data_IF_025496252233
#
_entry.id   IF_025496252233
#
_cell.length_a   1.000
_cell.length_b   1.000
_cell.length_c   1.000
_cell.angle_alpha   90.00
_cell.angle_beta   90.00
_cell.angle_gamma   90.00
#
_symmetry.space_group_name_H-M   'P 1'
#
loop_
_entity.id
_entity.type
_entity.pdbx_description
1 polymer ?
#
# COMPACT_ATOMS: atom_id res chain seq x y z
N UNK A 1 28.65 15.08 -20.68
CA UNK A 1 29.00 14.85 -19.19
C UNK A 1 28.28 14.08 -18.65
N UNK A 2 27.45 12.91 -18.86
CA UNK A 2 26.65 11.89 -18.17
C UNK A 2 27.76 10.85 -17.82
N UNK A 3 28.39 10.36 -18.25
CA UNK A 3 29.05 9.34 -18.44
C UNK A 3 29.72 9.35 -17.48
N UNK A 4 30.61 9.89 -16.47
CA UNK A 4 31.32 9.98 -15.56
C UNK A 4 30.82 10.20 -14.69
N UNK A 5 29.83 10.74 -13.98
CA UNK A 5 28.87 10.70 -13.08
C UNK A 5 27.87 9.20 -12.73
N UNK A 6 27.32 8.92 -13.97
CA UNK A 6 27.27 7.21 -13.83
C UNK A 6 27.55 6.41 -13.66
N UNK A 7 29.16 6.52 -14.20
CA UNK A 7 30.12 5.48 -13.19
C UNK A 7 30.86 5.77 -11.82
N UNK A 8 30.47 7.03 -11.35
CA UNK A 8 30.97 7.36 -10.03
C UNK A 8 29.57 6.78 -8.90
N UNK A 9 28.57 6.77 -9.67
CA UNK A 9 27.55 6.21 -8.69
C UNK A 9 27.68 4.75 -8.56
N UNK A 10 27.97 4.31 -9.70
CA UNK A 10 28.24 2.42 -9.71
C UNK A 10 29.31 2.42 -8.57
N UNK A 11 30.59 3.06 -9.24
CA UNK A 11 31.51 3.04 -8.04
C UNK A 11 30.92 3.28 -6.60
N UNK A 12 30.60 4.30 -6.51
CA UNK A 12 29.33 4.46 -4.66
C UNK A 12 28.79 3.64 -4.40
N UNK A 13 28.11 3.01 -5.68
CA UNK A 13 27.20 1.72 -5.41
C UNK A 13 27.68 0.31 -4.48
N UNK A 14 28.86 0.00 -5.68
CA UNK A 14 29.66 -1.32 -4.92
C UNK A 14 30.59 -0.60 -3.78
N UNK A 15 31.20 0.36 -3.80
CA UNK A 15 31.64 0.40 -2.20
C UNK A 15 30.85 0.35 -1.18
N UNK A 16 29.78 1.14 -1.32
CA UNK A 16 28.81 0.69 -0.35
C UNK A 16 28.49 -0.55 -0.03
N UNK A 17 27.97 -1.25 -1.09
CA UNK A 17 27.52 -3.06 -1.12
C UNK A 17 28.45 -3.33 -0.25
N UNK A 18 29.59 -3.26 -0.56
CA UNK A 18 31.00 -4.21 -0.22
C UNK A 18 31.37 -3.41 1.47
N UNK A 19 30.88 -2.36 2.33
CA UNK A 19 30.74 -1.81 3.46
C UNK A 19 29.78 -2.67 4.16
N UNK A 20 28.59 -2.35 3.45
CA UNK A 20 27.68 -3.00 4.18
C UNK A 20 28.11 -4.84 4.26
N UNK A 21 28.66 -5.33 3.44
CA UNK A 21 28.06 -7.14 3.47
C UNK A 21 29.59 -7.42 4.15
N UNK A 22 30.80 -6.43 4.07
CA UNK A 22 32.22 -6.87 4.74
C UNK A 22 32.56 -6.11 5.84
N UNK A 23 32.04 -4.38 6.30
CA UNK A 23 32.34 -3.74 7.55
C UNK A 23 31.23 -3.99 8.36
N UNK A 24 30.12 -4.39 7.89
CA UNK A 24 28.47 -4.01 8.71
C UNK A 24 28.64 -2.31 9.02
N UNK A 25 29.56 -1.39 8.81
CA UNK A 25 29.09 -0.05 9.02
C UNK A 25 28.16 0.94 8.34
N UNK A 26 27.40 0.73 9.41
CA UNK A 26 25.70 0.98 9.15
C UNK A 26 26.01 3.09 8.72
N UNK A 27 26.52 3.45 9.60
CA UNK A 27 26.96 5.10 9.87
C UNK A 27 27.26 5.44 8.04
N UNK A 28 28.76 4.53 7.89
CA UNK A 28 29.60 4.98 6.35
C UNK A 28 28.80 4.81 5.05
N UNK A 29 27.42 3.73 5.16
CA UNK A 29 27.19 3.37 4.52
C UNK A 29 25.93 4.64 3.67
N UNK A 30 25.48 4.71 5.16
CA UNK A 30 24.12 5.61 5.13
C UNK A 30 24.84 6.93 4.45
N UNK A 31 25.91 7.68 4.89
CA UNK A 31 26.56 9.01 4.26
C UNK A 31 26.75 8.84 2.49
N UNK A 32 27.38 7.38 2.12
CA UNK A 32 27.77 7.25 0.79
C UNK A 32 25.90 7.18 -0.03
N UNK A 33 25.05 6.84 0.70
CA UNK A 33 23.55 6.43 0.06
C UNK A 33 22.70 8.29 -0.01
N UNK A 34 23.35 9.30 0.86
CA UNK A 34 22.66 10.13 0.96
C UNK A 34 23.40 11.40 -0.41
N UNK A 35 24.75 10.53 -0.33
CA UNK A 35 25.53 11.61 -1.30
C UNK A 35 25.34 11.11 -2.86
N UNK A 36 24.90 9.82 -2.75
CA UNK A 36 24.60 9.10 -3.98
C UNK A 36 22.86 9.53 -4.85
N UNK A 37 22.79 9.25 -3.63
CA UNK A 37 20.55 9.99 -3.94
C UNK A 37 20.97 11.46 -4.29
N UNK A 38 21.51 12.42 -3.91
CA UNK A 38 21.47 13.94 -4.36
C UNK A 38 22.42 14.22 -5.66
N UNK A 39 23.51 13.14 -6.02
CA UNK A 39 23.31 12.75 -7.46
C UNK A 39 22.62 12.09 -8.78
N UNK A 40 22.41 11.42 -8.32
CA UNK A 40 20.69 10.68 -8.83
C UNK A 40 19.34 11.76 -9.01
N UNK A 41 19.38 12.46 -7.82
CA UNK A 41 17.92 13.19 -8.29
C UNK A 41 18.64 14.60 -9.45
N UNK A 42 19.73 14.37 -9.62
CA UNK A 42 20.31 15.37 -11.32
C UNK A 42 20.23 14.84 -12.01
N UNK A 43 20.58 13.53 -12.24
CA UNK A 43 19.92 12.76 -13.15
C UNK A 43 18.61 12.52 -13.85
N UNK A 44 18.02 13.08 -14.98
CA UNK A 44 16.57 12.83 -15.53
C UNK A 44 16.64 11.54 -16.43
N UNK A 45 16.42 10.32 -15.84
CA UNK A 45 16.26 9.33 -16.46
C UNK A 45 16.47 7.71 -15.82
N UNK A 46 15.59 6.80 -16.23
CA UNK A 46 15.70 5.60 -15.87
C UNK A 46 16.79 4.86 -16.30
N UNK A 47 18.30 5.10 -15.47
CA UNK A 47 19.27 4.51 -16.16
C UNK A 47 19.93 3.20 -15.15
N UNK A 48 20.15 2.02 -15.77
CA UNK A 48 20.47 0.57 -14.60
C UNK A 48 21.61 0.87 -13.94
N UNK A 49 22.19 2.30 -13.31
CA UNK A 49 22.40 2.50 -12.21
C UNK A 49 21.44 2.39 -11.39
N UNK A 50 20.14 2.92 -11.56
CA UNK A 50 18.80 2.97 -10.34
C UNK A 50 18.96 1.93 -9.94
N UNK A 51 19.14 0.34 -10.47
CA UNK A 51 18.38 -0.68 -10.15
C UNK A 51 19.92 -1.14 -9.17
N UNK A 52 21.34 -0.58 -9.67
CA UNK A 52 22.10 -1.33 -8.44
C UNK A 52 21.90 -0.26 -7.11
N UNK A 53 21.82 0.79 -7.21
CA UNK A 53 21.42 1.82 -6.04
C UNK A 53 20.73 1.81 -5.38
N UNK A 54 19.13 0.72 -5.96
CA UNK A 54 18.11 0.85 -5.01
C UNK A 54 18.16 -0.51 -4.38
N UNK A 55 18.99 -1.44 -5.36
CA UNK A 55 19.44 -2.67 -4.63
C UNK A 55 20.37 -2.52 -3.07
N UNK A 56 21.65 -1.63 -3.23
CA UNK A 56 22.05 -1.26 -2.09
C UNK A 56 21.55 -1.01 -0.98
N UNK A 57 20.22 0.46 -1.38
CA UNK A 57 19.75 0.77 -0.72
C UNK A 57 18.50 0.10 0.34
N UNK A 58 17.80 -0.94 -0.61
CA UNK A 58 17.15 -1.86 0.04
C UNK A 58 17.44 -2.63 0.91
N UNK A 59 19.02 -3.18 0.38
CA UNK A 59 19.94 -3.93 1.87
C UNK A 59 20.09 -3.53 2.74
N UNK A 60 20.41 -2.18 2.92
CA UNK A 60 20.82 -1.62 3.95
C UNK A 60 19.45 -0.97 4.71
N UNK A 61 17.97 -0.74 4.03
CA UNK A 61 16.93 -0.89 5.30
C UNK A 61 16.50 -1.81 5.72
N UNK A 62 16.97 -3.20 4.97
CA UNK A 62 16.66 -4.32 5.54
C UNK A 62 17.70 -5.03 6.99
N UNK A 63 18.81 -4.39 6.54
CA UNK A 63 19.35 -4.71 7.80
C UNK A 63 19.40 -3.67 9.13
N UNK A 64 18.79 -2.02 8.85
CA UNK A 64 18.18 -1.27 9.86
C UNK A 64 16.64 -1.79 10.24
N UNK A 65 16.33 -2.38 10.15
CA UNK A 65 15.13 -3.10 10.50
C UNK A 65 13.86 -2.23 10.08
N UNK A 66 14.21 -1.26 8.83
CA UNK A 66 13.18 0.11 8.70
C UNK A 66 12.10 -0.78 7.50
N UNK A 67 11.31 -1.35 7.96
CA UNK A 67 10.29 -1.94 6.73
C UNK A 67 9.46 -1.29 5.44
N UNK A 68 9.14 0.25 6.42
CA UNK A 68 8.69 0.99 5.04
C UNK A 68 9.25 1.49 4.49
N UNK A 69 10.73 2.52 4.21
CA UNK A 69 11.71 2.79 3.75
C UNK A 69 12.14 1.30 2.75
N UNK A 70 12.34 0.58 3.38
CA UNK A 70 12.87 -0.57 2.68
C UNK A 70 11.67 -1.13 1.43
N UNK A 71 10.35 -0.84 1.86
CA UNK A 71 8.91 -1.07 1.06
C UNK A 71 9.08 -0.33 -0.31
N UNK A 72 9.67 0.89 -0.16
CA UNK A 72 9.12 2.06 -1.28
C UNK A 72 10.72 1.83 -2.16
N UNK A 73 12.02 1.60 -1.29
CA UNK A 73 12.92 1.63 -2.48
C UNK A 73 12.79 0.14 -2.97
N UNK A 74 12.37 -0.96 -2.26
CA UNK A 74 12.14 -2.48 -3.40
C UNK A 74 11.08 -1.80 -4.12
N UNK A 75 10.21 -1.02 -4.33
CA UNK A 75 9.08 -1.32 -5.38
C UNK A 75 10.01 -0.15 -6.32
N UNK A 76 10.41 0.35 -6.12
CA UNK A 76 11.07 1.91 -7.05
C UNK A 76 12.26 0.99 -7.89
N UNK A 77 13.07 -0.11 -6.99
CA UNK A 77 13.72 -0.93 -8.10
C UNK A 77 13.25 -2.04 -9.06
N UNK A 78 11.59 -2.44 -8.25
CA UNK A 78 11.10 -3.25 -9.54
C UNK A 78 10.37 -2.29 -10.60
N UNK A 79 10.10 -1.25 -10.47
CA UNK A 79 9.69 -0.48 -11.70
C UNK A 79 10.89 0.14 -12.30
N UNK A 80 12.14 -0.17 -12.25
CA UNK A 80 13.83 -0.09 -12.79
C UNK A 80 14.37 -1.16 -13.55
N UNK A 81 13.92 -1.82 -12.62
CA UNK A 81 14.19 -3.62 -13.43
C UNK A 81 13.45 -4.86 -14.47
N UNK A 82 13.98 -5.17 -15.51
CA UNK A 82 13.55 -5.66 -16.09
C UNK A 82 13.38 -6.78 -15.66
N UNK A 83 12.52 -7.46 -15.78
CA UNK A 83 11.82 -9.22 -15.07
C UNK A 83 12.38 -10.44 -15.53
N UNK A 84 13.19 -9.92 -17.07
CA UNK A 84 13.95 -11.40 -17.30
C UNK A 84 15.73 -11.02 -17.11
N UNK A 85 16.06 -10.03 -15.94
CA UNK A 85 17.39 -10.31 -15.76
C UNK A 85 17.67 -10.81 -14.19
N UNK A 86 17.03 -11.19 -13.51
CA UNK A 86 16.22 -11.86 -12.21
C UNK A 86 16.46 -13.00 -12.35
N UNK A 87 17.24 -14.24 -11.74
CA UNK A 87 16.76 -15.81 -11.58
C UNK A 87 15.54 -15.98 -11.14
N UNK A 88 14.51 -16.99 -10.77
CA UNK A 88 13.58 -17.31 -10.56
C UNK A 88 13.48 -17.46 -9.09
N UNK A 89 14.68 -17.53 -8.57
CA UNK A 89 14.78 -17.88 -6.58
C UNK A 89 15.06 -16.49 -5.94
N UNK A 90 16.12 -15.44 -6.92
CA UNK A 90 16.37 -14.19 -6.72
C UNK A 90 14.91 -13.59 -6.50
N UNK A 91 14.07 -13.56 -7.50
CA UNK A 91 12.32 -13.21 -7.42
C UNK A 91 11.71 -13.49 -6.49
N UNK A 92 12.07 -14.84 -5.85
CA UNK A 92 11.13 -15.58 -4.87
C UNK A 92 11.61 -14.47 -3.41
N UNK A 93 12.63 -14.49 -2.96
CA UNK A 93 13.46 -13.62 -1.85
C UNK A 93 13.24 -12.79 -1.69
N UNK A 94 13.01 -11.69 -3.00
CA UNK A 94 12.72 -10.53 -3.26
C UNK A 94 11.07 -10.46 -2.73
N UNK A 95 10.31 -11.36 -2.92
CA UNK A 95 8.44 -10.97 -3.39
C UNK A 95 8.44 -11.73 -1.96
N UNK A 96 9.30 -12.44 -1.41
CA UNK A 96 9.41 -12.95 -0.20
C UNK A 96 9.24 -11.87 1.52
N UNK A 97 10.81 -10.86 0.90
CA UNK A 97 10.97 -9.85 1.89
C UNK A 97 9.70 -8.44 1.94
N UNK A 98 9.80 -8.14 0.47
CA UNK A 98 8.77 -7.57 -0.09
C UNK A 98 7.26 -7.60 0.40
N UNK A 99 7.06 -8.38 0.62
CA UNK A 99 5.63 -8.98 1.36
C UNK A 99 5.57 -8.82 2.66
N UNK A 100 6.90 -9.43 3.30
CA UNK A 100 7.49 -9.22 4.63
C UNK A 100 7.45 -7.51 5.24
N UNK A 101 7.77 -6.71 4.70
CA UNK A 101 7.82 -5.64 4.80
C UNK A 101 6.27 -4.77 4.52
N UNK A 102 5.98 -5.24 3.57
CA UNK A 102 4.81 -4.52 3.08
C UNK A 102 3.28 -4.77 4.28
N UNK A 103 3.57 -6.21 5.49
CA UNK A 103 2.74 -6.16 6.54
C UNK A 103 3.34 -5.46 7.53
N UNK A 104 4.75 -5.66 8.12
CA UNK A 104 5.29 -5.20 8.99
C UNK A 104 5.40 -3.11 9.09
N UNK A 105 5.50 -2.94 7.61
CA UNK A 105 5.96 -1.56 7.35
C UNK A 105 4.45 -0.37 7.95
N UNK A 106 5.10 0.73 8.76
CA UNK A 106 4.07 1.27 9.36
C UNK A 106 3.79 2.51 8.23
N UNK A 107 2.73 2.83 8.39
CA UNK A 107 2.18 3.48 6.95
C UNK A 107 2.09 2.84 5.72
N UNK A 108 1.71 1.75 5.63
CA UNK A 108 1.67 1.25 4.21
C UNK A 108 0.22 0.81 4.03
N UNK A 109 -0.49 1.20 3.83
CA UNK A 109 -1.68 0.36 3.36
C UNK A 109 -2.21 0.71 2.02
N UNK A 110 -1.53 0.27 1.14
CA UNK A 110 -1.38 0.07 -0.28
C UNK A 110 -1.31 -1.18 -0.41
N UNK A 111 -1.90 -2.17 -0.44
CA UNK A 111 -1.47 -3.89 -0.81
C UNK A 111 -1.35 -3.73 -2.32
N UNK A 112 -2.60 -2.91 -3.14
CA UNK A 112 -3.03 -3.08 -4.61
C UNK A 112 -2.16 -2.98 -5.44
N UNK A 113 -1.01 -2.16 -5.70
CA UNK A 113 -0.06 -1.98 -6.08
C UNK A 113 1.08 -3.11 -6.28
N UNK A 114 1.44 -3.82 -5.51
CA UNK A 114 2.34 -5.48 -4.69
C UNK A 114 0.94 -6.18 -5.58
N UNK A 115 -0.16 -6.38 -5.32
CA UNK A 115 -0.73 -7.73 -5.79
C UNK A 115 -0.89 -7.60 -7.26
N UNK A 116 -0.96 -6.22 -8.03
CA UNK A 116 -0.78 -6.09 -9.31
C UNK A 116 0.87 -6.65 -10.07
N UNK A 117 1.71 -7.29 -9.15
CA UNK A 117 2.97 -7.27 -10.37
C UNK A 117 3.02 -8.66 -10.00
N UNK A 118 3.95 -8.71 -11.62
CA UNK A 118 3.91 -10.31 -11.81
C UNK A 118 4.47 -11.19 -11.19
N UNK A 119 5.72 -10.63 -9.92
CA UNK A 119 6.90 -11.11 -9.04
C UNK A 119 6.05 -11.75 -8.21
N UNK A 120 4.72 -11.58 -7.88
CA UNK A 120 3.45 -12.13 -6.53
C UNK A 120 3.28 -13.96 -8.05
N UNK A 121 2.89 -13.38 -8.89
CA UNK A 121 2.52 -14.79 -9.55
C UNK A 121 3.70 -15.39 -9.65
N UNK A 122 5.09 -15.42 -10.01
CA UNK A 122 6.38 -16.55 -9.49
C UNK A 122 6.40 -17.03 -8.28
N UNK A 123 5.75 -16.26 -7.85
CA UNK A 123 5.69 -16.41 -6.01
C UNK A 123 4.33 -17.61 -5.53
N UNK A 124 3.21 -17.62 -6.34
CA UNK A 124 2.27 -18.61 -6.17
C UNK A 124 2.36 -19.66 -6.79
N UNK A 125 3.12 -19.98 -7.56
CA UNK A 125 4.12 -21.36 -8.23
C UNK A 125 4.52 -22.10 -7.08
N UNK A 126 4.94 -21.55 -6.30
CA UNK A 126 5.32 -22.35 -4.98
C UNK A 126 4.75 -22.76 -4.01
N UNK A 127 4.10 -23.59 -3.48
CA UNK A 127 3.64 -23.54 -2.05
C UNK A 127 4.04 -23.21 -0.83
N UNK A 128 4.90 -22.94 -0.51
CA UNK A 128 5.74 -22.25 0.43
C UNK A 128 5.09 -21.14 0.75
N UNK A 129 4.85 -20.10 -0.57
CA UNK A 129 4.71 -18.82 -0.17
C UNK A 129 3.02 -18.66 -0.43
N UNK A 130 2.55 -19.72 -1.46
CA UNK A 130 1.17 -19.29 -1.75
C UNK A 130 0.31 -18.48 -0.16
N UNK A 131 0.84 -19.16 0.74
CA UNK A 131 0.09 -18.18 2.44
C UNK A 131 0.07 -17.13 2.10
N UNK A 132 1.14 -16.52 1.54
CA UNK A 132 1.55 -14.44 1.60
C UNK A 132 1.00 -13.94 0.87
N UNK A 133 0.51 -14.57 -0.25
CA UNK A 133 -0.49 -14.16 -1.30
C UNK A 133 -1.86 -14.21 -0.63
N UNK A 134 -2.05 -15.17 -0.40
CA UNK A 134 -3.14 -15.31 0.35
C UNK A 134 -3.96 -14.28 1.54
N UNK A 135 -2.67 -13.82 2.48
CA UNK A 135 -2.91 -13.16 3.22
C UNK A 135 -2.54 -11.68 3.02
N UNK A 136 -2.07 -11.14 1.75
CA UNK A 136 -2.12 -9.96 1.13
C UNK A 136 -3.55 -9.78 0.73
N UNK A 137 -4.32 -10.56 -0.03
CA UNK A 137 -5.48 -10.42 -0.27
C UNK A 137 -6.62 -10.81 0.05
N UNK A 138 -6.68 -11.29 1.44
CA UNK A 138 -7.11 -11.18 2.54
C UNK A 138 -7.03 -9.92 3.22
N UNK A 139 -5.68 -9.32 3.30
CA UNK A 139 -5.55 -8.22 3.91
C UNK A 139 -6.51 -6.74 2.99
N UNK A 140 -6.36 -6.69 1.48
CA UNK A 140 -6.75 -6.01 0.88
C UNK A 140 -8.46 -5.72 0.90
N UNK A 141 -9.08 -7.03 0.67
CA UNK A 141 -10.36 -7.62 1.29
C UNK A 141 -11.23 -6.92 2.40
N UNK A 142 -9.98 -6.97 3.80
CA UNK A 142 -10.68 -6.65 4.95
C UNK A 142 -11.28 -7.93 5.52
N UNK A 143 -10.64 -9.32 5.42
CA UNK A 143 -11.91 -10.44 6.01
C UNK A 143 -10.72 -10.74 6.86
N UNK A 144 -11.35 -10.68 7.84
CA UNK A 144 -10.73 -10.95 9.50
C UNK A 144 -10.43 -12.24 9.69
N UNK A 145 -11.50 -13.17 9.28
CA UNK A 145 -11.76 -14.67 9.33
C UNK A 145 -10.35 -15.35 8.53
N UNK A 146 -10.81 -14.72 7.39
CA UNK A 146 -9.07 -15.54 6.53
C UNK A 146 -7.96 -15.25 7.50
N UNK A 147 -7.42 -14.18 7.76
CA UNK A 147 -6.53 -13.40 8.90
C UNK A 147 -6.49 -14.15 9.78
N UNK A 148 -7.57 -14.47 10.59
CA UNK A 148 -7.61 -15.17 11.77
C UNK A 148 -6.90 -16.98 11.70
N UNK A 149 -7.50 -17.42 10.16
CA UNK A 149 -7.61 -18.80 10.33
C UNK A 149 -5.86 -19.18 10.02
N UNK A 150 -5.22 -18.20 9.61
CA UNK A 150 -3.76 -17.94 8.97
C UNK A 150 -2.87 -17.86 10.13
N UNK A 151 -3.47 -17.17 11.23
CA UNK A 151 -2.33 -16.78 12.43
C UNK A 151 -1.69 -17.89 12.84
N UNK A 152 -1.85 -19.54 12.44
CA UNK A 152 -0.50 -20.22 13.29
C UNK A 152 0.38 -20.08 12.25
N UNK A 153 0.34 -19.80 10.64
CA UNK A 153 1.11 -20.47 9.77
C UNK A 153 2.22 -19.02 9.79
N UNK A 154 1.93 -17.70 10.51
CA UNK A 154 2.82 -16.56 11.07
C UNK A 154 3.39 -17.00 12.17
N UNK A 155 3.07 -17.76 12.89
CA UNK A 155 3.83 -17.82 14.33
C UNK A 155 5.20 -18.42 13.69
N UNK A 156 5.63 -19.13 13.09
CA UNK A 156 6.64 -19.77 12.50
C UNK A 156 7.71 -18.54 12.46
N UNK A 157 7.26 -17.70 11.55
CA UNK A 157 8.41 -15.89 11.65
C UNK A 157 8.25 -15.25 12.88
N UNK A 158 9.74 -15.20 12.94
CA UNK A 158 9.50 -14.37 14.29
C UNK A 158 9.43 -13.13 14.18
N UNK A 159 9.36 -12.40 13.46
CA UNK A 159 9.45 -10.80 12.94
C UNK A 159 7.85 -10.68 13.05
N UNK A 160 7.37 -11.61 12.42
CA UNK A 160 5.40 -11.27 12.57
C UNK A 160 4.85 -11.91 14.35
N UNK A 161 5.86 -12.48 14.38
CA UNK A 161 5.18 -13.02 16.12
C UNK A 161 5.08 -11.51 16.78
N UNK A 162 6.41 -11.24 16.95
CA UNK A 162 6.87 -10.10 18.10
C UNK A 162 5.55 -8.83 17.51
N UNK A 163 5.42 -8.81 15.71
CA UNK A 163 4.51 -7.34 15.17
C UNK A 163 2.66 -7.93 15.06
N UNK A 164 2.69 -9.17 15.92
CA UNK A 164 0.77 -9.81 15.78
C UNK A 164 0.26 -8.51 15.84
N UNK A 165 0.02 -7.81 17.15
CA UNK A 165 -0.83 -6.92 17.75
C UNK A 165 -0.63 -6.05 16.75
N UNK A 166 0.21 -5.46 16.10
CA UNK A 166 0.13 -4.36 15.36
C UNK A 166 -0.45 -4.52 14.19
N UNK A 167 -0.28 -6.11 13.49
CA UNK A 167 -0.88 -6.60 12.79
C UNK A 167 -2.37 -6.72 12.84
N UNK A 168 -3.18 -7.34 13.71
CA UNK A 168 -4.23 -7.42 13.77
C UNK A 168 -4.84 -5.66 13.82
N UNK A 169 -4.25 -4.67 14.35
CA UNK A 169 -4.67 -3.58 14.55
C UNK A 169 -4.72 -2.68 12.74
N UNK A 170 -3.75 -3.46 12.38
CA UNK A 170 -3.61 -2.73 10.49
C UNK A 170 -4.84 -3.54 9.80
N UNK A 171 -5.41 -4.82 10.15
CA UNK A 171 -6.16 -5.27 9.49
C UNK A 171 -7.57 -4.70 10.01
N UNK A 172 -7.97 -4.25 11.29
CA UNK A 172 -8.89 -3.82 11.21
C UNK A 172 -9.31 -2.60 10.76
N UNK A 173 -8.38 -1.82 10.61
CA UNK A 173 -7.98 -0.05 9.99
C UNK A 173 -8.26 -0.48 8.42
N UNK A 174 -7.70 -1.68 7.63
CA UNK A 174 -8.16 -1.87 6.55
C UNK A 174 -9.73 -2.27 6.34
N UNK A 175 -9.86 -3.51 7.17
CA UNK A 175 -11.44 -3.19 6.78
C UNK A 175 -12.42 -2.47 7.47
N UNK A 176 -11.90 -1.41 8.36
CA UNK A 176 -12.89 -0.30 8.24
C UNK A 176 -12.62 0.86 7.15
N UNK A 177 -11.74 0.95 6.46
CA UNK A 177 -11.46 1.59 4.84
C UNK A 177 -12.14 0.68 3.97
N UNK A 178 -12.20 -0.35 4.07
CA UNK A 178 -13.00 -0.94 2.85
C UNK A 178 -14.52 -0.78 2.99
N UNK A 179 -15.11 -0.84 4.24
CA UNK A 179 -16.08 -0.53 4.99
C UNK A 179 -16.67 0.84 4.15
N UNK A 180 -16.29 1.57 4.40
CA UNK A 180 -15.96 2.86 3.96
C UNK A 180 -15.98 3.13 2.46
N UNK A 181 -15.04 2.41 1.97
CA UNK A 181 -14.99 2.45 0.62
C UNK A 181 -16.30 1.63 -0.21
N UNK A 182 -17.21 0.77 0.25
CA UNK A 182 -17.78 0.28 -1.05
C UNK A 182 -19.41 1.33 -0.56
N UNK A 183 -19.40 2.01 0.67
CA UNK A 183 -20.25 2.25 0.99
C UNK A 183 -20.53 3.82 -0.62
N UNK A 184 -21.66 4.46 -0.65
CA UNK A 184 -21.80 5.59 -1.82
C UNK A 184 -21.72 7.08 -0.86
N UNK A 185 -20.98 7.84 -1.66
CA UNK A 185 -20.89 9.09 -1.07
C UNK A 185 -21.71 10.22 -0.34
N UNK A 186 -23.37 9.65 -0.92
CA UNK A 186 -23.99 10.69 -0.22
C UNK A 186 -24.59 9.84 1.30
N UNK A 187 -24.33 8.87 1.79
CA UNK A 187 -24.25 8.17 3.01
C UNK A 187 -23.46 7.69 4.02
N UNK A 188 -21.98 8.86 3.89
CA UNK A 188 -20.77 8.40 4.21
C UNK A 188 -21.52 8.61 6.15
N UNK A 189 -22.38 8.47 6.82
CA UNK A 189 -22.61 8.25 8.13
C UNK A 189 -23.15 7.31 8.23
N UNK A 190 -21.83 6.30 9.17
CA UNK A 190 -21.44 5.06 9.81
C UNK A 190 -22.32 5.14 11.50
N UNK A 191 -22.67 4.30 11.57
CA UNK A 191 -23.47 4.16 13.31
C UNK A 191 -21.78 3.33 14.25
N UNK A 192 -21.37 3.12 14.92
CA UNK A 192 -20.78 2.83 16.05
C UNK A 192 -21.13 1.00 16.13
N UNK A 193 -22.29 0.69 15.88
CA UNK A 193 -22.93 -0.67 15.93
C UNK A 193 -21.88 -1.26 14.67
N UNK A 194 -22.34 -1.04 13.31
CA UNK A 194 -21.87 -1.27 12.03
C UNK A 194 -20.49 -1.29 11.91
N UNK A 195 -19.99 -0.26 12.66
CA UNK A 195 -18.02 -0.57 12.65
C UNK A 195 -18.18 -1.68 13.49
N UNK A 196 -18.86 -1.99 14.82
CA UNK A 196 -18.28 -2.67 15.53
C UNK A 196 -18.63 -4.06 14.69
N UNK A 197 -19.44 -4.32 14.54
CA UNK A 197 -19.69 -5.86 13.49
C UNK A 197 -18.60 -5.62 12.34
N UNK A 198 -18.26 -5.30 11.91
CA UNK A 198 -17.64 -5.03 10.55
C UNK A 198 -15.99 -5.24 11.25
N UNK A 199 -15.28 -4.48 12.10
CA UNK A 199 -14.45 -4.89 12.89
C UNK A 199 -13.99 -5.83 13.91
N UNK A 200 -15.31 -6.80 14.23
CA UNK A 200 -15.26 -7.39 15.38
C UNK A 200 -14.46 -6.89 16.45
N UNK A 201 -14.81 -5.31 17.06
CA UNK A 201 -14.44 -5.36 18.18
C UNK A 201 -15.25 -4.88 18.77
N UNK A 202 -15.38 -4.61 20.49
CA UNK A 202 -15.94 -3.86 21.24
C UNK A 202 -16.38 -2.70 20.74
N UNK A 203 -17.29 -1.90 20.95
CA UNK A 203 -18.42 -0.52 20.55
C UNK A 203 -17.53 0.25 21.50
N UNK A 204 -16.75 -0.12 22.77
CA UNK A 204 -15.92 0.73 23.91
C UNK A 204 -14.25 1.22 22.67
N UNK A 205 -14.10 -0.01 21.64
CA UNK A 205 -12.39 -0.04 20.95
C UNK A 205 -12.96 0.83 19.73
N UNK A 206 -14.70 1.25 19.48
CA UNK A 206 -14.46 1.30 17.85
C UNK A 206 -14.21 3.04 17.39
N UNK A 207 -14.01 3.83 18.93
CA UNK A 207 -13.77 5.16 18.67
C UNK A 207 -12.22 5.25 18.71
N UNK A 208 -11.43 4.60 19.32
CA UNK A 208 -10.46 4.49 19.50
C UNK A 208 -9.45 4.31 17.98
N UNK A 209 -10.15 3.37 17.63
CA UNK A 209 -9.79 2.50 16.12
C UNK A 209 -10.14 3.87 14.57
N UNK A 210 -11.12 4.80 15.05
CA UNK A 210 -11.43 6.00 14.40
C UNK A 210 -10.43 6.82 14.56
N UNK A 211 -10.25 7.33 15.70
CA UNK A 211 -8.97 8.32 16.39
C UNK A 211 -8.07 8.25 15.56
N UNK A 212 -7.52 6.70 15.76
CA UNK A 212 -6.40 6.55 14.91
C UNK A 212 -6.24 6.23 13.31
N UNK A 213 -6.96 5.49 12.91
CA UNK A 213 -7.20 6.19 11.14
C UNK A 213 -7.37 7.35 11.06
N UNK A 214 -8.10 8.41 11.74
CA UNK A 214 -8.08 9.83 11.32
C UNK A 214 -6.34 10.61 11.55
N UNK A 215 -5.22 9.82 12.84
CA UNK A 215 -4.37 10.67 13.20
C UNK A 215 -3.04 9.77 11.96
N UNK A 216 -3.36 8.79 11.45
CA UNK A 216 -2.49 7.98 10.26
C UNK A 216 -3.41 8.87 8.63
N UNK A 217 -3.97 10.31 9.10
CA UNK A 217 -4.26 10.77 8.00
C UNK A 217 -5.09 9.55 6.65
N UNK A 218 -5.52 8.34 6.47
CA UNK A 218 -6.20 7.56 6.39
C UNK A 218 -7.75 7.44 5.69
N UNK A 219 -8.31 8.55 6.24
CA UNK A 219 -9.67 8.96 6.35
C UNK A 219 -9.72 10.43 6.98
N UNK A 220 -10.41 11.59 6.74
CA UNK A 220 -11.10 12.59 7.50
C UNK A 220 -12.29 12.86 7.83
N UNK A 221 -12.52 13.04 8.74
CA UNK A 221 -14.24 13.08 9.15
C UNK A 221 -14.11 14.01 10.87
N UNK A 222 -15.68 13.48 10.83
CA UNK A 222 -16.09 13.93 12.17
C UNK A 222 -16.45 13.00 13.02
N UNK A 223 -16.10 12.98 14.18
CA UNK A 223 -16.62 11.81 15.26
C UNK A 223 -18.22 12.47 15.86
N UNK A 224 -19.39 11.84 15.98
CA UNK A 224 -20.42 12.47 16.86
C UNK A 224 -20.79 11.48 18.13
N UNK A 225 -20.27 11.30 19.08
CA UNK A 225 -20.20 10.56 19.83
C UNK A 225 -21.54 10.24 20.67
N UNK A 226 -22.16 11.48 20.46
CA UNK A 226 -23.88 11.56 21.22
C UNK A 226 -24.90 10.71 20.21
N UNK A 227 -24.51 10.67 18.81
CA UNK A 227 -25.35 10.14 18.19
C UNK A 227 -24.95 8.48 17.40
N UNK A 228 -23.33 8.23 18.55
CA UNK A 228 -22.78 7.13 17.63
C UNK A 228 -22.45 7.02 16.04
N UNK A 229 -22.40 8.26 15.75
CA UNK A 229 -22.26 8.45 14.09
C UNK A 229 -20.86 8.69 13.90
N UNK A 230 -19.78 7.96 12.69
CA UNK A 230 -19.13 8.58 11.83
C UNK A 230 -19.16 9.55 10.90
N UNK A 231 -19.11 10.86 10.73
CA UNK A 231 -19.59 11.44 9.44
C UNK A 231 -18.10 11.45 8.31
N UNK A 232 -17.73 10.68 7.76
CA UNK A 232 -16.63 10.85 6.39
C UNK A 232 -16.44 11.73 5.72
N UNK A 233 -15.62 13.16 5.16
CA UNK A 233 -15.66 13.76 4.49
C UNK A 233 -14.62 13.40 3.24
N UNK A 234 -13.67 12.73 3.43
CA UNK A 234 -12.34 12.32 2.74
C UNK A 234 -11.77 10.79 2.94
N UNK A 235 -11.69 10.09 2.24
CA UNK A 235 -10.92 8.59 1.95
C UNK A 235 -9.79 8.57 1.55
N UNK A 236 -8.46 7.88 2.02
CA UNK A 236 -7.10 7.97 0.80
C UNK A 236 -7.24 7.05 -0.24
N UNK A 237 -7.54 7.17 -1.39
CA UNK A 237 -7.52 6.32 -2.56
C UNK A 237 -6.50 5.10 -2.79
N UNK A 238 -7.17 4.29 -3.24
CA UNK A 238 -6.63 2.89 -3.25
C UNK A 238 -6.68 2.12 -4.65
N UNK A 239 -5.97 1.07 -4.94
CA UNK A 239 -5.93 0.83 -6.05
C UNK A 239 -7.22 0.04 -6.08
N UNK A 240 -8.14 -0.04 -7.30
CA UNK A 240 -9.61 -0.75 -7.65
C UNK A 240 -9.48 -2.07 -8.29
N UNK A 241 -10.00 -3.06 -7.72
CA UNK A 241 -10.76 -3.91 -8.21
C UNK A 241 -11.31 -3.45 -8.84
N UNK A 242 -11.65 -4.28 -10.11
CA UNK A 242 -12.20 -4.89 -11.57
C UNK A 242 -13.79 -4.40 -11.24
N UNK A 243 -14.11 -5.57 -9.84
CA UNK A 243 -15.72 -5.05 -9.27
C UNK A 243 -16.27 -3.73 -8.72
N UNK A 244 -15.18 -3.33 -8.35
CA UNK A 244 -15.21 -1.83 -7.76
C UNK A 244 -15.10 -0.51 -9.00
N UNK A 245 -14.32 -1.22 -10.48
CA UNK A 245 -14.61 -0.40 -11.10
C UNK A 245 -15.89 -0.34 -12.06
N UNK A 246 -16.64 -1.68 -12.15
CA UNK A 246 -17.90 -1.92 -12.75
C UNK A 246 -18.67 -0.99 -12.20
N UNK A 247 -18.92 -1.08 -10.49
CA UNK A 247 -19.84 0.13 -9.30
C UNK A 247 -19.70 1.14 -9.69
N UNK A 248 -18.36 1.85 -10.32
CA UNK A 248 -18.33 3.51 -10.53
C UNK A 248 -18.48 3.36 -11.84
N UNK A 249 -18.92 2.73 -12.59
CA UNK A 249 -19.08 2.77 -14.24
C UNK A 249 -20.71 2.99 -14.13
N UNK A 250 -21.65 2.40 -13.55
CA UNK A 250 -22.45 2.08 -12.91
C UNK A 250 -23.20 3.44 -12.53
N UNK A 251 -22.49 3.90 -11.68
CA UNK A 251 -22.63 4.73 -10.75
C UNK A 251 -22.74 6.64 -12.10
N UNK A 252 -21.80 5.98 -12.52
CA UNK A 252 -21.44 7.11 -13.41
C UNK A 252 -22.33 7.34 -14.71
N UNK A 253 -22.63 6.12 -14.93
CA UNK A 253 -24.24 6.15 -15.87
C UNK A 253 -25.60 6.29 -15.41
N UNK A 254 -25.81 6.17 -13.79
CA UNK A 254 -26.81 6.50 -13.43
C UNK A 254 -26.90 8.20 -13.16
N UNK A 255 -25.68 8.76 -12.70
CA UNK A 255 -25.47 10.45 -12.78
C UNK A 255 -25.91 10.74 -13.98
N UNK A 256 -25.08 10.23 -14.94
CA UNK A 256 -25.41 10.63 -16.57
C UNK A 256 -26.95 10.83 -17.05
N UNK A 257 -27.28 9.85 -16.72
CA UNK A 257 -29.04 9.63 -16.95
C UNK A 257 -29.84 10.68 -16.26
N UNK A 258 -29.53 11.30 -14.81
CA UNK A 258 -29.87 12.25 -13.85
C UNK A 258 -29.81 13.51 -14.28
N UNK A 259 -28.97 13.62 -14.75
CA UNK A 259 -27.76 15.19 -15.84
C UNK A 259 -28.69 15.05 -16.65
N UNK A 260 -29.02 13.93 -17.94
CA UNK A 260 -29.26 14.20 -19.05
C UNK A 260 -30.80 14.57 -18.71
N UNK A 261 -31.45 14.13 -17.73
CA UNK A 261 -32.73 14.32 -17.11
C UNK A 261 -33.65 16.05 -16.82
N UNK A 262 -32.37 16.26 -16.14
CA UNK A 262 -32.25 17.76 -15.94
C UNK A 262 -32.15 18.76 -16.82
N UNK A 263 -31.14 18.36 -17.77
CA UNK A 263 -31.10 18.98 -19.07
C UNK A 263 -32.29 18.92 -19.60
N UNK A 264 -33.28 17.99 -19.89
CA UNK A 264 -34.40 17.82 -20.66
C UNK A 264 -35.61 18.76 -19.87
N UNK A 265 -35.86 18.49 -18.60
CA UNK A 265 -36.29 19.52 -18.15
C UNK A 265 -36.14 21.12 -18.25
N UNK A 266 -34.95 21.22 -18.11
CA UNK A 266 -34.48 22.64 -18.46
C UNK A 266 -34.84 23.06 -20.10
N UNK A 267 -34.33 22.40 -20.90
CA UNK A 267 -34.94 22.70 -22.24
C UNK A 267 -36.16 23.12 -22.51
N UNK A 268 -37.09 22.31 -21.95
CA UNK A 268 -38.49 22.28 -22.25
C UNK A 268 -38.93 23.48 -21.39
N UNK A 269 -38.88 23.95 -20.45
CA UNK A 269 -38.90 25.07 -19.81
C UNK A 269 -38.42 26.52 -20.30
N UNK A 270 -37.03 26.21 -20.95
CA UNK A 270 -36.09 27.67 -21.56
C UNK A 270 -36.68 27.71 -23.06
N UNK A 271 -37.63 26.69 -23.62
CA UNK A 271 -38.61 27.02 -24.99
C UNK A 271 -39.63 27.86 -24.50
N UNK A 272 -40.16 27.88 -23.44
CA UNK A 272 -41.04 28.79 -23.18
C UNK A 272 -41.28 29.92 -22.83
N UNK A 273 -39.52 30.19 -22.12
CA UNK A 273 -39.56 31.60 -22.10
C UNK A 273 -38.89 31.99 -23.05
N UNK A 274 -37.89 31.47 -24.16
CA UNK A 274 -36.41 32.05 -24.80
C UNK A 274 -37.55 32.37 -26.32
N UNK A 275 -38.36 31.80 -26.24
CA UNK A 275 -39.29 32.26 -27.88
C UNK A 275 -40.39 33.89 -27.12
#
# INVERSE_FOLDING_TARGET
>A
MSLNDEALILAQSTIGMIRLLILNDLPGARDIIESTCTILSKIDGVTPVHSRYYRMSSQYYKLMGQHAEYYREALRFLGCTDMAELSDEEKQDWAFSIGLAALLGQGVYNFGELISHEILESLRAKKDAAWLVDLLHAFNKGDLDVVAKLKPKWSKVKDLAVASQFLQEKAVLLALMEMFFRRPPNHRTVTFEEIAKATRSPVDKVEYIVMRALSLNLMKGRIDEVNQKVSLNWLQPRVLDLDQIKSMAERLNAWHQSVTSVSNLVSVDSKEILI
#
